data_IF_463134134412
#
_entry.id   IF_463134134412
#
_cell.length_a   1.000
_cell.length_b   1.000
_cell.length_c   1.000
_cell.angle_alpha   90.00
_cell.angle_beta   90.00
_cell.angle_gamma   90.00
#
_symmetry.space_group_name_H-M   'P 1'
#
loop_
_entity.id
_entity.type
_entity.pdbx_description
1 polymer ?
#
# COMPACT_ATOMS: atom_id res chain seq x y z
N UNK A 1 9.87 -46.45 38.48
CA UNK A 1 9.58 -44.68 38.73
C UNK A 1 9.84 -44.26 37.83
N UNK A 2 8.70 -43.17 37.10
CA UNK A 2 8.17 -42.47 36.23
C UNK A 2 8.99 -40.82 36.88
N UNK A 3 10.09 -40.84 35.59
CA UNK A 3 10.56 -39.27 36.12
C UNK A 3 8.91 -38.33 35.57
N UNK A 4 8.66 -37.45 36.44
CA UNK A 4 7.36 -36.57 36.44
C UNK A 4 8.12 -35.56 35.36
N UNK A 5 7.66 -35.54 34.05
CA UNK A 5 8.13 -34.41 33.14
C UNK A 5 6.90 -33.36 33.42
N UNK A 6 7.49 -32.37 34.09
CA UNK A 6 6.64 -30.83 34.06
C UNK A 6 7.02 -30.34 33.30
N UNK A 7 5.48 -29.68 32.73
CA UNK A 7 5.23 -29.24 30.97
C UNK A 7 5.93 -27.90 31.70
N UNK A 8 6.90 -27.62 30.39
CA UNK A 8 7.43 -26.15 30.85
C UNK A 8 6.39 -24.78 30.99
N UNK A 9 6.74 -24.15 31.78
CA UNK A 9 5.79 -23.32 32.44
C UNK A 9 5.07 -22.52 31.63
N UNK A 10 5.33 -22.11 29.93
CA UNK A 10 5.38 -21.29 29.27
C UNK A 10 4.73 -22.15 27.68
N UNK A 11 4.68 -23.47 27.76
CA UNK A 11 4.32 -24.53 26.61
C UNK A 11 3.44 -23.32 25.61
N UNK A 12 2.41 -23.29 26.15
CA UNK A 12 0.95 -22.19 25.42
C UNK A 12 1.80 -20.77 24.77
N UNK A 13 2.40 -19.88 25.60
CA UNK A 13 3.34 -19.08 25.20
C UNK A 13 3.84 -19.00 24.02
N UNK A 14 5.27 -20.47 24.01
CA UNK A 14 5.66 -20.92 23.11
C UNK A 14 4.97 -21.83 21.82
N UNK A 15 4.14 -22.17 21.95
CA UNK A 15 3.25 -22.82 20.85
C UNK A 15 2.77 -21.41 20.05
N UNK A 16 1.89 -20.44 20.82
CA UNK A 16 1.04 -19.49 19.71
C UNK A 16 2.60 -18.45 19.45
N UNK A 17 3.98 -18.45 19.77
CA UNK A 17 4.39 -17.88 19.07
C UNK A 17 5.20 -18.90 17.65
N UNK A 18 5.86 -20.27 17.84
CA UNK A 18 5.64 -20.56 17.45
C UNK A 18 4.93 -21.10 15.46
N UNK A 19 3.40 -21.27 16.28
CA UNK A 19 2.27 -20.88 15.50
C UNK A 19 2.16 -19.37 14.67
N UNK A 20 2.61 -18.29 15.22
CA UNK A 20 2.98 -16.85 14.78
C UNK A 20 3.82 -17.17 13.38
N UNK A 21 4.85 -17.75 13.65
CA UNK A 21 5.93 -17.64 13.37
C UNK A 21 5.53 -18.74 11.71
N UNK A 22 4.94 -19.75 11.61
CA UNK A 22 4.48 -20.19 10.71
C UNK A 22 3.41 -20.00 9.75
N UNK A 23 2.41 -18.96 10.60
CA UNK A 23 1.48 -18.15 9.41
C UNK A 23 1.67 -17.59 9.02
N UNK A 24 2.83 -16.59 8.36
CA UNK A 24 3.61 -16.53 7.06
C UNK A 24 4.05 -17.27 6.03
N UNK A 25 4.46 -18.51 6.75
CA UNK A 25 4.80 -19.37 5.40
C UNK A 25 3.08 -20.39 4.95
N UNK A 26 2.36 -20.06 5.32
CA UNK A 26 0.84 -20.75 5.42
C UNK A 26 0.51 -19.77 4.06
N UNK A 27 0.69 -18.11 4.57
CA UNK A 27 -0.12 -17.21 3.86
C UNK A 27 1.05 -16.72 3.30
N UNK A 28 1.95 -16.71 2.50
CA UNK A 28 3.29 -15.90 2.04
C UNK A 28 2.68 -14.27 1.18
N UNK A 29 3.55 -13.16 1.61
CA UNK A 29 3.32 -12.11 1.04
C UNK A 29 3.33 -12.58 -0.52
N UNK A 30 2.78 -11.51 -1.36
CA UNK A 30 2.71 -11.59 -2.90
C UNK A 30 4.22 -11.54 -3.16
N UNK A 31 4.90 -11.88 -4.00
CA UNK A 31 6.00 -11.28 -4.68
C UNK A 31 6.13 -10.64 -5.33
N UNK A 32 7.44 -10.09 -5.08
CA UNK A 32 8.05 -8.53 -5.02
C UNK A 32 8.03 -7.88 -6.75
N UNK A 33 7.52 -6.88 -6.89
CA UNK A 33 7.67 -6.26 -8.16
C UNK A 33 9.07 -6.09 -8.61
N UNK A 34 10.17 -6.31 -7.57
CA UNK A 34 11.57 -6.30 -8.14
C UNK A 34 12.17 -8.20 -8.52
N UNK A 35 11.23 -8.66 -8.05
CA UNK A 35 11.84 -10.54 -8.05
C UNK A 35 12.73 -10.29 -8.93
N UNK A 36 12.49 -10.33 -10.15
CA UNK A 36 12.91 -11.03 -11.64
C UNK A 36 13.71 -9.53 -12.36
N UNK A 37 14.18 -8.45 -11.52
CA UNK A 37 14.41 -7.19 -11.75
C UNK A 37 15.78 -6.84 -11.50
N UNK A 38 16.31 -7.92 -10.26
CA UNK A 38 17.45 -7.39 -9.46
C UNK A 38 18.13 -8.72 -9.47
N UNK A 39 19.27 -8.88 -10.17
CA UNK A 39 20.81 -10.02 -9.86
C UNK A 39 20.70 -10.25 -8.34
N UNK A 40 21.61 -11.24 -8.09
CA UNK A 40 21.74 -11.93 -7.11
C UNK A 40 22.68 -10.80 -6.54
N UNK A 41 23.62 -9.74 -6.68
CA UNK A 41 24.08 -9.03 -6.31
C UNK A 41 23.29 -7.70 -5.95
N UNK A 42 22.17 -7.12 -7.17
CA UNK A 42 21.48 -5.87 -6.25
C UNK A 42 20.57 -6.68 -4.95
N UNK A 43 20.04 -7.67 -5.46
CA UNK A 43 19.80 -8.53 -4.02
C UNK A 43 19.96 -8.30 -2.68
N UNK A 44 21.35 -8.88 -2.72
CA UNK A 44 21.94 -8.97 -1.56
C UNK A 44 22.36 -6.97 -1.11
N UNK A 45 22.32 -6.08 -1.65
CA UNK A 45 22.33 -4.80 -1.73
C UNK A 45 21.29 -4.41 -0.97
N UNK A 46 20.25 -4.70 -1.49
CA UNK A 46 18.55 -4.37 -1.32
C UNK A 46 18.63 -4.78 0.20
N UNK A 47 18.61 -6.17 0.61
CA UNK A 47 18.89 -6.73 1.18
C UNK A 47 19.10 -5.67 2.69
N UNK A 48 20.79 -5.85 2.39
CA UNK A 48 21.45 -4.90 3.24
C UNK A 48 20.88 -3.33 3.70
N UNK A 49 20.47 -3.21 2.46
CA UNK A 49 20.14 -0.78 2.52
C UNK A 49 18.75 -1.48 3.76
N UNK A 50 17.63 -2.52 2.95
CA UNK A 50 16.21 -2.21 3.86
C UNK A 50 16.63 -2.67 5.39
N UNK A 51 17.37 -3.90 5.74
CA UNK A 51 17.78 -3.72 6.97
C UNK A 51 18.52 -2.85 7.80
N UNK A 52 18.88 -1.91 7.24
CA UNK A 52 19.90 -0.61 7.56
C UNK A 52 18.90 0.53 7.97
N UNK A 53 18.12 0.53 7.20
CA UNK A 53 16.06 1.19 7.28
C UNK A 53 15.77 1.02 8.68
N UNK A 54 15.43 -0.30 8.94
CA UNK A 54 14.86 -1.17 10.09
C UNK A 54 15.71 -1.02 11.08
N UNK A 55 17.13 -1.28 10.94
CA UNK A 55 18.48 -0.97 12.57
C UNK A 55 18.50 0.19 12.81
N UNK A 56 18.14 1.56 11.59
CA UNK A 56 18.49 3.28 12.31
C UNK A 56 17.72 3.56 13.30
N UNK A 57 16.38 2.88 13.74
CA UNK A 57 16.13 2.93 15.16
C UNK A 57 17.42 2.76 16.40
N UNK A 58 18.37 1.77 15.91
CA UNK A 58 19.31 1.07 16.82
C UNK A 58 18.54 -0.07 17.66
N UNK A 59 17.69 -0.87 17.14
CA UNK A 59 17.08 -2.38 17.26
C UNK A 59 16.02 -2.81 16.74
N UNK A 60 15.99 -3.70 16.32
CA UNK A 60 14.77 -4.37 15.51
C UNK A 60 14.09 -5.36 16.77
N UNK A 61 12.65 -5.27 16.73
CA UNK A 61 11.49 -6.15 17.40
C UNK A 61 11.12 -7.91 16.71
N UNK A 62 11.03 -8.61 17.39
CA UNK A 62 10.18 -9.44 16.41
C UNK A 62 9.76 -9.36 15.21
N UNK A 63 8.70 -8.79 14.97
CA UNK A 63 7.60 -8.23 14.01
C UNK A 63 8.16 -7.72 13.16
N UNK A 64 9.40 -6.66 13.26
CA UNK A 64 9.77 -6.57 12.05
C UNK A 64 11.06 -7.28 11.74
N UNK A 65 11.33 -8.40 12.51
CA UNK A 65 12.05 -9.49 11.98
C UNK A 65 11.71 -10.39 11.00
N UNK A 66 10.39 -10.11 11.46
CA UNK A 66 9.38 -11.46 11.24
C UNK A 66 8.94 -10.71 9.61
N UNK A 67 8.68 -9.27 9.39
CA UNK A 67 8.13 -8.56 8.30
C UNK A 67 9.58 -8.43 7.52
N UNK A 68 10.58 -8.09 7.65
CA UNK A 68 11.80 -8.55 6.55
C UNK A 68 11.65 -9.50 6.34
N UNK A 69 11.82 -11.14 7.06
CA UNK A 69 12.17 -12.21 6.49
C UNK A 69 11.13 -12.39 5.33
N UNK A 70 9.87 -11.83 5.72
CA UNK A 70 8.95 -11.98 4.52
C UNK A 70 9.21 -11.60 3.18
N UNK A 71 9.24 -10.26 3.56
CA UNK A 71 9.65 -9.44 2.27
C UNK A 71 11.02 -10.02 1.32
N UNK A 72 12.33 -10.26 2.03
CA UNK A 72 13.36 -11.37 1.74
C UNK A 72 13.04 -12.15 0.93
N UNK A 73 11.82 -13.08 1.40
CA UNK A 73 11.19 -14.63 0.86
C UNK A 73 10.35 -13.86 -0.58
N UNK A 74 9.96 -12.62 -0.78
CA UNK A 74 9.27 -12.21 -1.81
C UNK A 74 10.18 -12.05 -2.96
N UNK A 75 11.37 -11.76 -2.81
CA UNK A 75 12.50 -11.57 -3.46
C UNK A 75 13.23 -12.99 -3.93
N UNK A 76 12.70 -13.66 -3.75
CA UNK A 76 13.65 -15.24 -3.46
C UNK A 76 14.89 -15.04 -2.68
N UNK A 77 15.01 -14.52 -1.84
CA UNK A 77 16.33 -14.28 -0.90
C UNK A 77 15.81 -15.39 0.35
N UNK A 78 16.80 -16.33 0.43
CA UNK A 78 16.61 -17.15 1.56
C UNK A 78 17.85 -17.00 2.31
N UNK A 79 17.50 -17.24 3.61
CA UNK A 79 18.87 -17.24 5.11
C UNK A 79 18.39 -16.37 5.71
N UNK A 80 19.32 -16.55 7.39
CA UNK A 80 19.39 -16.05 8.61
C UNK A 80 19.64 -14.59 7.87
N UNK A 81 18.60 -13.62 8.54
CA UNK A 81 18.41 -11.79 8.15
C UNK A 81 19.94 -11.22 8.98
N UNK A 82 20.32 -12.30 9.72
CA UNK A 82 21.58 -11.37 10.51
C UNK A 82 22.43 -11.51 9.94
N UNK A 83 22.84 -11.90 8.39
CA UNK A 83 23.93 -11.18 7.73
C UNK A 83 24.27 -10.18 7.22
N UNK A 84 22.75 -9.49 7.26
CA UNK A 84 22.68 -8.43 6.24
C UNK A 84 22.49 -7.34 7.40
N UNK A 85 22.50 -7.47 8.89
CA UNK A 85 23.14 -6.34 9.48
C UNK A 85 24.42 -6.34 10.05
N UNK A 86 25.19 -7.84 9.90
CA UNK A 86 26.63 -7.46 9.54
C UNK A 86 27.17 -6.68 8.60
N UNK A 87 26.31 -6.79 7.47
CA UNK A 87 27.05 -6.28 6.19
C UNK A 87 26.81 -4.34 6.40
N UNK A 88 26.24 -4.01 6.95
CA UNK A 88 25.92 -2.73 6.57
C UNK A 88 26.86 -1.97 7.12
N UNK A 89 27.96 -2.28 7.80
CA UNK A 89 29.26 -1.14 8.38
C UNK A 89 30.00 -1.17 6.93
N UNK A 90 29.83 -2.76 6.13
CA UNK A 90 30.83 -2.97 4.74
C UNK A 90 29.98 -2.24 3.76
N UNK A 91 29.20 -1.68 3.70
CA UNK A 91 28.09 -1.37 2.23
C UNK A 91 28.58 -0.05 1.76
N UNK A 92 29.88 -0.01 0.86
CA UNK A 92 30.25 1.11 0.74
C UNK A 92 29.18 2.02 -0.63
N UNK A 93 30.13 2.42 0.02
CA UNK A 93 29.24 4.59 -1.69
C UNK A 93 29.06 3.70 -2.75
N UNK A 94 29.98 3.47 -3.24
CA UNK A 94 30.04 2.88 -4.77
C UNK A 94 28.60 1.74 -4.90
N UNK A 95 28.59 0.92 -3.85
CA UNK A 95 27.53 -0.15 -3.67
C UNK A 95 26.16 0.37 -3.92
N UNK A 96 26.40 1.47 -3.18
CA UNK A 96 24.94 2.32 -3.00
C UNK A 96 24.35 3.48 -4.28
N UNK A 97 25.45 3.86 -4.72
CA UNK A 97 25.19 4.39 -5.94
C UNK A 97 24.91 3.54 -7.32
N UNK A 98 25.38 2.00 -7.38
CA UNK A 98 25.42 0.98 -8.30
C UNK A 98 23.82 0.82 -7.93
N UNK A 99 23.12 0.19 -6.86
CA UNK A 99 21.89 -0.14 -6.49
C UNK A 99 20.73 1.25 -7.32
N UNK A 100 21.25 2.56 -6.60
CA UNK A 100 20.59 3.58 -6.64
C UNK A 100 20.44 3.67 -8.50
N UNK A 101 21.39 3.35 -8.98
CA UNK A 101 20.92 3.44 -10.93
C UNK A 101 20.72 1.94 -11.30
N UNK A 102 20.82 0.92 -10.75
CA UNK A 102 19.73 0.06 -10.99
C UNK A 102 18.21 -0.08 -11.21
N UNK A 103 17.77 0.63 -9.88
CA UNK A 103 16.15 1.57 -9.52
C UNK A 103 16.19 2.16 -10.65
N UNK A 104 16.09 2.07 -11.78
CA UNK A 104 16.13 2.89 -13.31
C UNK A 104 14.77 3.72 -13.36
N UNK A 105 13.71 3.40 -12.90
CA UNK A 105 12.39 3.72 -12.83
C UNK A 105 11.90 3.92 -11.51
N UNK A 106 10.60 4.38 -12.11
CA UNK A 106 10.26 4.58 -10.46
C UNK A 106 9.41 3.53 -9.79
N UNK A 107 8.57 2.58 -10.65
CA UNK A 107 8.30 1.91 -10.03
C UNK A 107 9.15 0.98 -9.41
N UNK A 108 10.16 0.74 -9.41
CA UNK A 108 11.68 -0.08 -8.91
C UNK A 108 11.98 0.74 -7.29
N UNK A 109 11.76 1.76 -7.49
CA UNK A 109 12.10 2.35 -6.71
C UNK A 109 11.35 2.51 -5.51
N UNK A 110 9.86 3.12 -5.92
CA UNK A 110 9.18 3.06 -4.90
C UNK A 110 8.61 1.95 -4.53
N UNK A 111 8.66 0.65 -5.48
CA UNK A 111 8.96 -0.56 -4.76
C UNK A 111 9.47 -0.97 -3.35
N UNK A 112 10.94 -0.23 -3.70
CA UNK A 112 11.76 -0.50 -2.43
C UNK A 112 11.20 0.35 -1.54
N UNK A 113 11.04 1.40 -1.61
CA UNK A 113 10.63 2.52 -0.83
C UNK A 113 9.15 1.66 0.15
N UNK A 114 8.02 1.49 -0.32
CA UNK A 114 7.07 0.54 0.07
C UNK A 114 7.45 -0.55 0.82
N UNK A 115 8.36 -1.46 0.69
CA UNK A 115 9.15 -2.34 1.37
C UNK A 115 9.92 -1.80 2.88
N UNK A 116 10.62 -0.25 2.83
CA UNK A 116 11.77 0.04 3.78
C UNK A 116 10.11 0.61 3.97
N UNK A 117 8.78 1.01 4.22
CA UNK A 117 7.57 1.62 4.64
C UNK A 117 6.97 0.74 5.73
N UNK A 118 6.72 -0.53 4.97
CA UNK A 118 5.87 -2.06 5.16
C UNK A 118 6.91 -2.63 6.62
N UNK A 119 8.02 -2.65 6.91
CA UNK A 119 8.68 -2.72 7.20
C UNK A 119 8.87 -2.60 8.38
N UNK A 120 8.94 -0.96 8.44
CA UNK A 120 9.49 -0.12 9.46
C UNK A 120 8.19 0.34 10.67
N UNK A 121 7.40 0.15 9.33
CA UNK A 121 5.67 0.69 10.36
C UNK A 121 4.75 -0.64 10.68
N UNK A 122 5.04 -1.82 10.56
CA UNK A 122 4.50 -3.56 10.78
C UNK A 122 4.03 -3.33 11.87
N UNK A 123 4.76 -2.72 12.99
CA UNK A 123 4.92 -2.91 14.77
C UNK A 123 4.42 -1.33 15.61
N UNK A 124 5.36 -0.04 14.71
CA UNK A 124 4.86 0.96 15.46
C UNK A 124 5.17 1.80 14.99
N UNK A 125 4.23 2.85 14.80
CA UNK A 125 4.80 4.10 14.12
C UNK A 125 6.22 4.75 13.79
N UNK A 126 6.96 4.79 13.09
CA UNK A 126 8.07 5.34 12.16
C UNK A 126 9.11 6.23 13.62
N UNK A 127 10.37 5.83 14.32
CA UNK A 127 10.69 6.95 14.76
C UNK A 127 11.66 8.17 14.00
N UNK A 128 11.84 9.19 14.22
CA UNK A 128 13.06 10.14 14.04
C UNK A 128 13.66 9.76 12.66
N UNK A 129 14.82 8.71 13.25
CA UNK A 129 15.60 8.60 12.82
C UNK A 129 15.31 7.41 11.30
N UNK A 130 14.22 6.76 11.08
CA UNK A 130 13.99 6.17 10.38
C UNK A 130 13.21 6.76 9.43
N UNK A 131 12.71 8.07 9.71
CA UNK A 131 11.76 9.36 8.84
C UNK A 131 13.19 10.01 7.83
N UNK A 132 14.09 10.45 8.96
CA UNK A 132 15.43 10.87 8.23
C UNK A 132 16.06 9.83 7.16
N UNK A 133 16.71 8.36 7.64
CA UNK A 133 16.99 7.70 6.05
C UNK A 133 15.98 7.66 5.09
N UNK A 134 14.45 7.52 5.54
CA UNK A 134 13.70 7.05 4.45
C UNK A 134 13.25 8.25 3.38
N UNK A 135 13.65 9.14 4.25
CA UNK A 135 13.64 10.47 3.63
C UNK A 135 14.96 11.18 2.73
N UNK A 136 15.84 10.50 3.21
CA UNK A 136 17.38 10.45 2.43
C UNK A 136 17.29 9.90 0.88
N UNK A 137 16.59 8.53 0.97
CA UNK A 137 16.49 7.65 0.10
C UNK A 137 15.49 8.74 -0.97
N UNK A 138 14.58 8.83 -0.58
CA UNK A 138 13.27 9.35 -1.18
C UNK A 138 14.31 10.71 -1.82
N UNK A 139 14.93 11.56 -1.19
CA UNK A 139 15.38 12.47 -1.71
C UNK A 139 16.40 12.54 -3.09
N UNK A 140 17.37 11.05 -2.72
CA UNK A 140 18.27 10.51 -4.31
C UNK A 140 17.41 10.36 -5.38
N UNK A 141 16.39 9.94 -5.03
CA UNK A 141 15.56 9.49 -6.17
C UNK A 141 14.26 11.05 -6.90
N UNK A 142 14.27 11.72 -6.19
CA UNK A 142 12.92 12.95 -6.09
C UNK A 142 11.75 12.09 -6.16
N UNK A 143 12.15 11.59 -5.20
CA UNK A 143 10.04 11.13 -5.09
C UNK A 143 9.40 11.91 -4.44
N UNK A 144 8.00 12.25 -5.21
CA UNK A 144 7.51 13.31 -5.00
C UNK A 144 6.40 13.33 -3.61
N UNK A 145 6.16 14.44 -3.13
CA UNK A 145 5.15 14.19 -1.74
C UNK A 145 4.05 13.26 -1.81
N UNK A 146 3.66 13.45 -3.52
CA UNK A 146 2.25 12.88 -3.56
C UNK A 146 2.36 11.35 -3.86
N UNK A 147 3.67 10.91 -4.59
CA UNK A 147 3.97 9.16 -4.42
C UNK A 147 4.20 8.90 -2.69
N UNK A 148 4.48 9.41 -2.26
CA UNK A 148 4.92 9.35 -0.26
C UNK A 148 3.80 9.17 0.25
N UNK A 149 2.78 9.71 -0.06
CA UNK A 149 1.12 9.84 0.64
C UNK A 149 0.47 8.60 0.25
N UNK A 150 0.76 8.22 -1.25
CA UNK A 150 -0.02 7.65 -1.71
C UNK A 150 0.78 6.21 -1.52
N UNK A 151 2.28 5.72 -1.28
CA UNK A 151 2.24 4.64 -0.55
C UNK A 151 2.38 4.45 0.77
N UNK A 152 2.26 5.46 1.77
CA UNK A 152 1.97 5.75 3.03
C UNK A 152 0.50 4.86 3.25
N UNK A 153 -0.36 5.45 2.34
CA UNK A 153 -1.49 4.76 2.21
C UNK A 153 -1.61 3.88 1.88
N UNK A 154 -1.14 2.82 1.42
CA UNK A 154 -1.10 1.32 0.80
C UNK A 154 -0.87 0.46 1.95
N UNK A 155 0.47 1.57 2.47
CA UNK A 155 1.44 0.40 3.44
C UNK A 155 0.05 0.60 4.71
N UNK A 156 -0.55 1.54 5.20
CA UNK A 156 -1.58 1.57 5.87
C UNK A 156 -2.63 0.41 5.88
N UNK A 157 -2.95 -0.05 4.53
CA UNK A 157 -3.93 -0.87 3.94
C UNK A 157 -3.60 -2.10 4.21
N UNK A 158 -1.84 -2.15 3.85
CA UNK A 158 -1.71 -3.58 3.97
C UNK A 158 -2.03 -4.25 5.50
N UNK A 159 -1.03 -3.00 6.25
CA UNK A 159 -1.03 -3.15 8.27
C UNK A 159 -2.40 -3.15 8.85
N UNK A 160 -3.65 -2.62 7.84
CA UNK A 160 -4.88 -2.67 8.53
C UNK A 160 -4.72 -1.57 9.63
N UNK A 161 -3.76 -0.61 9.46
CA UNK A 161 -4.15 0.48 9.84
C UNK A 161 -5.40 1.72 9.89
N UNK A 162 -6.21 1.92 10.08
CA UNK A 162 -7.13 2.90 9.96
C UNK A 162 -6.67 4.59 9.68
N UNK A 163 -6.73 4.75 8.34
CA UNK A 163 -6.58 5.86 7.75
C UNK A 163 -7.90 6.28 7.59
N UNK A 164 -7.96 7.69 8.51
CA UNK A 164 -9.73 8.23 8.56
C UNK A 164 -9.81 8.84 7.18
N UNK A 165 -10.22 8.52 6.41
CA UNK A 165 -10.74 8.75 5.13
C UNK A 165 -11.78 10.41 5.29
N UNK A 166 -12.07 9.71 6.46
CA UNK A 166 -12.78 11.11 6.52
C UNK A 166 -12.83 12.59 7.05
N UNK A 167 -11.19 13.09 6.53
CA UNK A 167 -10.62 14.14 6.80
C UNK A 167 -11.51 15.11 6.84
N UNK A 168 -11.83 16.15 7.99
CA UNK A 168 -12.49 17.59 7.54
C UNK A 168 -12.32 18.28 6.13
N UNK A 169 -13.83 17.81 5.63
CA UNK A 169 -13.90 18.95 4.65
C UNK A 169 -13.64 20.39 4.36
N UNK A 170 -13.16 21.12 5.99
CA UNK A 170 -13.02 22.25 5.76
C UNK A 170 -12.18 23.04 5.45
N UNK A 171 -11.09 22.49 5.06
CA UNK A 171 -9.55 23.01 4.84
C UNK A 171 -9.17 23.03 3.70
N UNK A 172 -9.97 22.68 2.81
CA UNK A 172 -10.25 22.81 0.94
C UNK A 172 -10.01 24.02 0.65
N UNK A 173 -9.01 25.42 1.20
CA UNK A 173 -9.04 26.76 0.89
C UNK A 173 -8.09 26.80 -0.39
N UNK A 174 -8.35 26.76 -1.77
CA UNK A 174 -7.59 27.05 -2.81
C UNK A 174 -7.73 26.05 -3.53
N UNK A 175 -8.79 25.10 -3.36
CA UNK A 175 -9.03 24.47 -5.24
C UNK A 175 -10.55 24.82 -5.75
N UNK A 176 -10.66 25.55 -7.09
CA UNK A 176 -11.90 25.97 -7.59
C UNK A 176 -13.14 25.32 -7.73
N UNK A 177 -13.17 24.25 -6.57
CA UNK A 177 -14.04 23.27 -6.06
C UNK A 177 -15.10 23.68 -4.94
N UNK A 178 -14.54 24.85 -4.11
CA UNK A 178 -14.82 25.05 -3.08
C UNK A 178 -16.66 25.95 -2.66
N UNK A 179 -16.80 25.82 -3.94
CA UNK A 179 -18.43 26.89 -4.89
C UNK A 179 -19.28 25.61 -4.83
N UNK A 180 -19.33 24.61 -4.61
CA UNK A 180 -20.65 23.63 -4.92
C UNK A 180 -21.04 23.42 -3.66
N UNK A 181 -21.59 23.94 -3.27
CA UNK A 181 -22.65 23.21 -1.81
C UNK A 181 -23.54 22.62 -2.86
N UNK A 182 -23.49 21.12 -2.07
CA UNK A 182 -24.48 19.84 -2.60
C UNK A 182 -25.64 20.25 -1.84
N UNK A 183 -26.53 20.34 -3.16
CA UNK A 183 -28.33 19.73 -1.73
C UNK A 183 -28.45 18.61 -2.10
N UNK A 184 -28.48 17.20 -1.34
CA UNK A 184 -28.51 16.02 -0.99
C UNK A 184 -30.02 15.89 -1.93
N UNK A 185 -29.80 15.88 -3.40
CA UNK A 185 -31.21 15.60 -4.17
C UNK A 185 -30.86 13.80 -4.16
N UNK A 186 -32.09 12.97 -4.02
CA UNK A 186 -32.36 11.78 -4.29
C UNK A 186 -31.75 11.52 -5.57
N UNK A 187 -30.90 10.65 -5.77
CA UNK A 187 -30.72 9.96 -7.46
C UNK A 187 -32.23 9.65 -7.84
N UNK A 188 -31.86 9.52 -9.47
CA UNK A 188 -33.34 9.23 -9.87
C UNK A 188 -33.81 7.66 -9.39
N UNK A 189 -34.66 7.26 -9.71
CA UNK A 189 -34.64 5.71 -8.93
C UNK A 189 -34.58 4.71 -9.85
N UNK A 190 -33.40 4.85 -10.32
CA UNK A 190 -33.29 4.13 -12.15
C UNK A 190 -31.47 3.82 -11.19
N UNK A 191 -30.98 4.46 -10.63
CA UNK A 191 -29.62 4.49 -10.70
C UNK A 191 -28.49 3.70 -9.78
N UNK A 192 -28.26 2.26 -9.36
CA UNK A 192 -27.96 1.45 -8.65
C UNK A 192 -26.49 1.33 -8.60
N UNK A 193 -26.06 2.01 -7.39
CA UNK A 193 -24.37 1.57 -7.33
C UNK A 193 -23.85 0.13 -7.07
N UNK A 194 -23.21 -0.81 -7.88
CA UNK A 194 -23.23 -1.89 -6.99
C UNK A 194 -21.62 -2.17 -6.43
N UNK A 195 -21.27 -1.15 -5.61
CA UNK A 195 -19.83 -0.69 -5.28
C UNK A 195 -20.44 0.05 -3.76
N UNK A 196 -19.77 -0.34 -2.88
CA UNK A 196 -19.83 0.53 -1.42
C UNK A 196 -18.62 1.25 -1.33
N UNK A 197 -18.56 2.70 -0.71
CA UNK A 197 -17.25 3.00 -0.03
C UNK A 197 -16.53 2.33 0.45
N UNK A 198 -14.88 2.20 0.39
CA UNK A 198 -14.06 1.39 0.80
C UNK A 198 -13.90 0.05 0.26
N UNK A 199 -15.20 -0.24 -0.80
CA UNK A 199 -14.44 -1.30 -1.51
C UNK A 199 -13.23 -1.19 -2.97
N UNK A 200 -12.03 -2.01 -2.53
CA UNK A 200 -11.41 -2.72 -3.58
C UNK A 200 -11.61 -3.29 -4.56
N UNK A 201 -11.54 -2.28 -5.24
CA UNK A 201 -12.49 -2.38 -6.89
C UNK A 201 -11.54 -2.97 -8.05
N UNK A 202 -11.17 -4.45 -8.52
CA UNK A 202 -10.95 -4.28 -9.60
C UNK A 202 -11.21 -3.30 -11.07
N UNK A 203 -9.64 -3.33 -12.06
CA UNK A 203 -10.18 -2.70 -13.66
C UNK A 203 -11.19 -3.64 -14.13
N UNK A 204 -11.93 -2.73 -14.44
CA UNK A 204 -13.55 -3.42 -15.04
C UNK A 204 -14.70 -3.92 -14.52
N UNK A 205 -14.75 -3.35 -12.86
CA UNK A 205 -15.67 -3.32 -11.92
C UNK A 205 -16.77 -2.71 -12.75
N UNK A 206 -17.71 -3.24 -12.16
CA UNK A 206 -19.00 -2.08 -12.93
C UNK A 206 -19.66 -1.79 -11.67
N UNK A 207 -19.59 -0.24 -11.45
CA UNK A 207 -19.81 0.54 -10.82
C UNK A 207 -21.43 0.86 -10.77
N UNK A 208 -22.09 1.25 -11.53
CA UNK A 208 -23.25 1.90 -12.14
C UNK A 208 -24.05 0.82 -12.99
N UNK A 209 -25.32 0.86 -13.09
CA UNK A 209 -26.21 0.80 -14.41
C UNK A 209 -27.08 2.12 -14.58
N UNK A 210 -27.12 2.72 -15.70
CA UNK A 210 -27.61 3.50 -16.14
C UNK A 210 -27.40 4.70 -17.18
N UNK A 211 -26.43 4.49 -17.19
CA UNK A 211 -25.48 5.90 -17.93
C UNK A 211 -24.47 5.86 -19.47
N UNK A 212 -24.45 6.64 -20.08
CA UNK A 212 -23.81 7.14 -20.95
C UNK A 212 -22.34 8.13 -21.37
N UNK A 213 -21.12 7.09 -21.26
CA UNK A 213 -20.00 7.24 -21.74
C UNK A 213 -19.31 8.61 -20.79
N UNK A 214 -18.04 8.83 -20.26
CA UNK A 214 -17.33 9.79 -19.39
C UNK A 214 -17.10 11.11 -20.52
N UNK A 215 -17.57 12.12 -20.14
CA UNK A 215 -17.36 13.47 -20.71
C UNK A 215 -16.07 14.10 -20.16
N UNK A 216 -16.01 14.05 -19.25
CA UNK A 216 -14.55 14.97 -18.50
C UNK A 216 -13.91 14.19 -17.48
N UNK A 217 -12.68 14.21 -17.59
CA UNK A 217 -11.42 13.83 -16.61
C UNK A 217 -10.69 14.81 -16.31
N UNK A 218 -11.17 14.73 -14.36
CA UNK A 218 -10.29 15.69 -13.94
C UNK A 218 -9.85 15.33 -12.93
N UNK A 219 -7.83 15.16 -13.00
CA UNK A 219 -7.52 14.90 -11.35
C UNK A 219 -8.23 16.37 -10.40
N UNK A 220 -8.72 15.34 -9.16
CA UNK A 220 -8.70 16.36 -8.16
C UNK A 220 -7.70 15.72 -6.96
N UNK A 221 -6.52 16.32 -6.19
CA UNK A 221 -6.42 15.98 -5.16
C UNK A 221 -7.22 16.10 -3.77
N UNK A 222 -7.26 14.92 -2.93
CA UNK A 222 -8.33 15.36 -1.35
C UNK A 222 -7.35 15.45 -0.50
N UNK A 223 -6.99 16.46 0.36
CA UNK A 223 -6.00 16.41 1.13
C UNK A 223 -4.52 16.00 -0.17
N UNK A 224 -3.62 15.09 0.93
CA UNK A 224 -2.32 15.01 0.55
C UNK A 224 -2.25 13.79 -0.71
N UNK A 225 -3.87 12.85 -0.90
CA UNK A 225 -3.77 11.66 -2.07
C UNK A 225 -4.41 11.82 -2.70
N UNK A 226 -3.64 11.52 -4.29
CA UNK A 226 -4.32 12.11 -5.63
C UNK A 226 -5.41 10.74 -5.59
N UNK A 227 -7.00 11.57 -6.09
CA UNK A 227 -7.83 10.64 -6.12
C UNK A 227 -8.61 11.36 -7.14
N UNK A 228 -8.68 10.31 -8.43
CA UNK A 228 -9.27 10.34 -9.89
C UNK A 228 -11.16 10.35 -9.52
N UNK A 229 -11.10 11.70 -9.65
CA UNK A 229 -12.57 12.06 -10.38
C UNK A 229 -12.95 11.96 -11.71
N UNK A 230 -13.97 11.19 -11.49
CA UNK A 230 -14.40 10.50 -13.14
C UNK A 230 -16.17 11.20 -13.13
N UNK A 231 -16.45 11.99 -14.05
CA UNK A 231 -17.94 12.22 -14.21
C UNK A 231 -18.38 11.66 -15.57
N UNK A 232 -19.66 11.16 -15.50
CA UNK A 232 -20.44 10.58 -16.73
C UNK A 232 -21.71 11.00 -17.06
N UNK A 233 -22.30 11.13 -18.15
CA UNK A 233 -23.60 11.81 -18.20
C UNK A 233 -24.99 10.92 -18.47
N UNK A 234 -26.02 10.79 -17.50
CA UNK A 234 -27.46 9.90 -17.78
C UNK A 234 -27.91 10.31 -18.74
N UNK A 235 -28.02 9.26 -19.45
CA UNK A 235 -28.96 8.66 -20.85
C UNK A 235 -29.90 7.73 -20.02
N UNK A 236 -31.10 7.67 -21.18
CA UNK A 236 -32.19 7.02 -21.25
C UNK A 236 -31.92 5.34 -21.44
N UNK A 237 -30.99 4.91 -20.83
CA UNK A 237 -30.61 3.50 -21.57
C UNK A 237 -29.62 2.79 -20.49
N UNK A 238 -29.90 1.62 -20.53
CA UNK A 238 -29.47 0.59 -19.55
C UNK A 238 -28.07 0.01 -19.54
N UNK A 239 -27.24 1.06 -19.51
CA UNK A 239 -25.70 0.82 -20.05
C UNK A 239 -24.59 0.93 -18.42
N UNK A 240 -23.89 0.15 -18.46
CA UNK A 240 -22.77 -0.30 -17.22
C UNK A 240 -21.73 1.08 -17.20
N UNK A 241 -21.74 1.49 -16.09
CA UNK A 241 -20.26 1.97 -15.61
C UNK A 241 -19.24 1.03 -15.71
N UNK A 242 -18.33 1.17 -15.88
CA UNK A 242 -16.98 0.19 -15.27
C UNK A 242 -15.55 1.10 -15.05
N UNK A 243 -15.02 0.73 -13.61
CA UNK A 243 -13.58 1.02 -13.31
C UNK A 243 -12.88 1.04 -14.63
N UNK A 244 -11.76 2.15 -14.83
CA UNK A 244 -10.58 1.99 -15.73
C UNK A 244 -9.60 1.56 -15.44
N UNK A 245 -9.86 1.12 -13.76
CA UNK A 245 -8.21 0.56 -13.25
C UNK A 245 -8.51 -0.23 -11.84
N UNK A 246 -7.79 -0.43 -10.91
CA UNK A 246 -7.89 -1.37 -10.07
C UNK A 246 -7.58 -0.33 -9.26
N UNK A 247 -8.07 0.03 -7.55
CA UNK A 247 -8.61 0.71 -6.88
C UNK A 247 -9.32 0.62 -5.09
N UNK A 248 -9.33 1.52 -4.65
CA UNK A 248 -10.16 1.67 -2.90
C UNK A 248 -10.98 2.84 -3.79
N UNK A 249 -12.06 2.36 -4.12
CA UNK A 249 -13.32 3.42 -3.71
C UNK A 249 -13.26 4.68 -2.56
N UNK A 250 -13.30 5.28 -3.01
CA UNK A 250 -13.44 6.65 -1.06
C UNK A 250 -14.34 7.33 -1.46
N UNK A 251 -15.54 7.67 -2.42
CA UNK A 251 -16.65 8.25 -2.71
C UNK A 251 -17.41 8.42 -4.06
N UNK A 252 -18.70 8.55 -4.35
CA UNK A 252 -19.63 8.35 -5.27
C UNK A 252 -20.68 9.49 -5.29
N UNK A 253 -20.89 9.20 -6.22
CA UNK A 253 -22.90 10.49 -6.06
C UNK A 253 -23.21 10.63 -7.57
N UNK A 254 -24.04 11.19 -7.27
CA UNK A 254 -25.31 12.01 -8.53
C UNK A 254 -25.02 13.48 -8.16
N UNK A 255 -24.50 14.18 -9.87
CA UNK A 255 -24.45 15.68 -9.77
C UNK A 255 -25.30 15.86 -10.53
N UNK A 256 -26.54 16.41 -10.43
CA UNK A 256 -27.71 17.68 -11.06
C UNK A 256 -28.38 16.40 -11.95
N UNK A 257 -28.27 15.52 -11.59
CA UNK A 257 -29.89 13.87 -12.21
C UNK A 257 -29.19 13.82 -13.02
N UNK A 258 -27.74 14.33 -13.94
CA UNK A 258 -27.37 14.18 -15.17
C UNK A 258 -26.06 13.35 -15.13
N UNK A 259 -25.32 13.59 -14.19
CA UNK A 259 -23.97 13.03 -13.91
C UNK A 259 -23.79 12.10 -12.84
N UNK A 260 -22.92 11.10 -13.34
CA UNK A 260 -22.65 10.28 -11.65
C UNK A 260 -21.10 10.76 -11.75
N UNK A 261 -20.50 10.89 -10.72
CA UNK A 261 -19.47 10.65 -10.26
C UNK A 261 -18.90 9.65 -9.01
N UNK A 262 -17.64 9.43 -9.93
CA UNK A 262 -17.05 8.51 -8.15
C UNK A 262 -15.10 9.08 -7.72
N UNK A 263 -14.78 8.70 -7.14
CA UNK A 263 -13.54 8.89 -6.11
C UNK A 263 -12.87 7.77 -6.14
N UNK A 264 -11.61 7.17 -6.55
CA UNK A 264 -10.90 6.38 -6.93
C UNK A 264 -9.36 6.73 -6.32
N UNK A 265 -9.45 6.11 -5.46
CA UNK A 265 -7.62 5.73 -4.74
C UNK A 265 -6.75 4.74 -6.00
N UNK A 266 -5.98 4.89 -6.94
CA UNK A 266 -5.54 3.88 -7.64
C UNK A 266 -4.73 2.91 -6.56
N UNK A 267 -4.27 2.11 -7.56
CA UNK A 267 -3.07 1.16 -7.36
C UNK A 267 -2.11 1.09 -8.14
N UNK A 268 -0.99 1.66 -7.50
CA UNK A 268 0.12 1.76 -8.33
C UNK A 268 0.70 0.33 -8.94
N UNK A 269 1.20 0.40 -10.34
CA UNK A 269 1.50 -0.87 -11.02
C UNK A 269 2.24 -1.84 -10.56
N UNK A 270 3.25 -1.48 -9.58
CA UNK A 270 4.38 -2.07 -8.64
C UNK A 270 3.76 -2.48 -7.30
N UNK A 271 2.68 -2.37 -7.27
CA UNK A 271 1.80 -2.98 -6.12
C UNK A 271 0.62 -3.95 -7.32
N UNK A 272 0.31 -3.96 -8.08
CA UNK A 272 -0.48 -5.27 -9.41
C UNK A 272 -0.26 -6.22 -8.52
N UNK A 273 0.91 -7.42 -7.84
CA UNK A 273 0.89 -8.37 -7.21
C UNK A 273 0.39 -8.17 -6.17
N UNK A 274 -0.24 -7.14 -5.37
CA UNK A 274 -1.15 -7.27 -4.00
C UNK A 274 -2.10 -6.94 -4.62
N UNK A 275 -3.10 -7.31 -5.39
CA UNK A 275 -4.93 -6.90 -5.78
C UNK A 275 -5.06 -8.57 -5.23
N UNK A 276 -4.32 -9.63 -4.99
CA UNK A 276 -5.14 -10.88 -4.74
C UNK A 276 -5.53 -10.32 -2.97
N UNK A 277 -4.06 -9.90 -1.93
CA UNK A 277 -4.18 -9.54 -1.30
C UNK A 277 -5.25 -8.86 -0.38
N UNK A 278 -5.21 -7.59 -1.14
CA UNK A 278 -6.32 -6.65 -1.08
C UNK A 278 -7.77 -7.33 -0.97
N UNK A 279 -8.09 -8.19 -1.70
CA UNK A 279 -9.34 -8.58 -2.18
C UNK A 279 -9.41 -9.42 -0.95
N UNK A 280 -8.68 -10.00 -0.20
CA UNK A 280 -8.89 -11.15 0.81
C UNK A 280 -8.74 -10.52 1.87
N UNK A 281 -8.28 -9.17 2.01
CA UNK A 281 -8.40 -8.32 3.61
C UNK A 281 -9.89 -7.81 3.51
N UNK A 282 -10.44 -7.34 2.49
CA UNK A 282 -11.73 -6.61 2.45
C UNK A 282 -12.75 -7.95 2.90
N UNK A 283 -12.42 -9.34 2.77
CA UNK A 283 -13.35 -10.46 2.31
C UNK A 283 -13.46 -10.26 4.32
N UNK A 284 -12.05 -10.15 4.68
CA UNK A 284 -12.25 -10.64 6.11
C UNK A 284 -12.85 -9.37 6.99
N UNK A 285 -12.54 -8.66 6.96
CA UNK A 285 -12.90 -7.07 7.12
C UNK A 285 -14.36 -7.24 7.79
#
# INVERSE_FOLDING_TARGET
>A
MAKSIHPPKNLVTTLKNKIANVKPLLDPLPASYLTNKLDDHNKNIYATLLSAVILSKGSITDNESRMLTMLLQRLNIEGDISRYFSQIDNLSEQQILEFAKTLDNDEKRLSFIFDCLLASRCHNPLTKEQIEVINEICNWWKISDHEIHLMVFWVSEVLGITNNLSGDRDEIIDSPVASYTEFPEQPLSNIKFKVSIGDFCLKNTKLATGVKQPKHKTGISLGQVMIQRREYELEDKNQEIKLSQTGLITDYGVINKKYIYYYLIPLPDYLSVWQDYFIKLQKES
#
